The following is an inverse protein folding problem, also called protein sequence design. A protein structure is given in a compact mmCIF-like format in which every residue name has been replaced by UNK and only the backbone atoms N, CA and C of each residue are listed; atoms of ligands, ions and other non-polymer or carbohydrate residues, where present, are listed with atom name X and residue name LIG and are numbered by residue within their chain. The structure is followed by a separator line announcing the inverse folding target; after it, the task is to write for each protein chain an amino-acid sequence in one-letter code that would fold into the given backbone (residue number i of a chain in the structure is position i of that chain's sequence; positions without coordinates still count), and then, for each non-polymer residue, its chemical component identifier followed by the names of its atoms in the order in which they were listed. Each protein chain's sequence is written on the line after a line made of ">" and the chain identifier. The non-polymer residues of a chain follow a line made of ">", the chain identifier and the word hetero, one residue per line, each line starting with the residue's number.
data_IF_970271222265
#
_entry.id   IF_970271222265
#
_cell.length_a   1.000
_cell.length_b   1.000
_cell.length_c   1.000
_cell.angle_alpha   90.00
_cell.angle_beta   90.00
_cell.angle_gamma   90.00
#
_symmetry.space_group_name_H-M   'P 1'
#
loop_
_entity.id
_entity.type
_entity.pdbx_description
1 polymer ?
#
# COMPACT_ATOMS: atom_id res chain seq x y z
N UNK A 1 9.51 34.42 3.40
CA UNK A 1 10.69 33.85 4.48
C UNK A 1 11.76 33.26 3.92
N UNK A 2 12.58 33.12 5.16
CA UNK A 2 13.92 32.03 4.76
C UNK A 2 13.10 30.78 5.59
N UNK A 3 13.22 29.82 5.06
CA UNK A 3 12.54 28.59 5.57
C UNK A 3 13.98 28.08 6.82
N UNK A 4 13.48 27.86 8.13
CA UNK A 4 14.40 26.83 8.87
C UNK A 4 15.28 25.97 8.35
N UNK A 5 16.63 26.15 9.02
CA UNK A 5 17.75 24.98 8.31
C UNK A 5 17.51 23.72 8.75
N UNK A 6 17.61 22.90 7.87
CA UNK A 6 17.26 21.55 8.71
C UNK A 6 17.90 20.78 9.16
N UNK A 7 18.27 20.56 10.24
CA UNK A 7 18.52 20.02 10.80
C UNK A 7 18.98 18.26 10.70
N UNK A 8 20.44 17.57 10.38
CA UNK A 8 20.50 16.65 10.48
C UNK A 8 21.29 15.55 11.31
N UNK A 9 20.38 14.78 11.70
CA UNK A 9 21.23 13.82 13.30
C UNK A 9 21.44 12.62 12.61
N UNK A 10 23.04 12.58 12.94
CA UNK A 10 23.21 11.21 13.00
C UNK A 10 24.06 10.19 14.22
N UNK A 11 23.86 9.12 14.12
CA UNK A 11 24.55 8.22 15.14
C UNK A 11 25.56 7.25 15.18
N UNK A 12 26.47 7.16 15.66
CA UNK A 12 27.26 5.53 15.80
C UNK A 12 26.87 4.62 16.12
N UNK A 13 25.86 4.78 16.42
CA UNK A 13 25.60 3.17 16.95
C UNK A 13 26.19 2.56 18.18
N UNK A 14 26.79 3.26 18.87
CA UNK A 14 27.42 3.00 19.80
C UNK A 14 29.38 2.79 19.48
N UNK A 15 29.35 3.73 18.26
CA UNK A 15 30.65 3.51 17.60
C UNK A 15 31.02 1.65 16.89
N UNK A 16 29.97 1.66 16.63
CA UNK A 16 30.10 0.08 15.43
C UNK A 16 30.02 0.79 14.06
N UNK A 17 29.90 2.15 13.46
CA UNK A 17 30.37 2.56 12.40
C UNK A 17 30.85 4.35 12.76
N UNK A 18 32.23 4.19 11.84
CA UNK A 18 32.31 5.90 11.65
C UNK A 18 31.33 6.83 11.24
N UNK A 19 31.43 7.72 11.29
CA UNK A 19 30.99 8.79 11.08
C UNK A 19 31.84 9.84 10.83
N UNK A 20 31.32 10.59 9.16
CA UNK A 20 31.92 11.13 8.77
C UNK A 20 31.27 12.75 8.84
N UNK A 21 31.56 14.11 9.94
CA UNK A 21 30.41 14.90 10.04
C UNK A 21 30.81 15.85 9.02
N UNK A 22 32.42 15.95 8.49
CA UNK A 22 33.09 17.32 7.67
C UNK A 22 32.34 17.04 5.91
N UNK A 23 32.21 15.14 5.71
CA UNK A 23 31.80 14.53 4.38
C UNK A 23 30.20 15.45 4.34
N UNK A 24 29.57 15.34 5.35
CA UNK A 24 28.11 16.00 5.07
C UNK A 24 27.66 16.97 5.13
N UNK A 25 28.58 18.14 5.78
CA UNK A 25 29.21 19.60 5.78
C UNK A 25 29.41 19.78 4.74
N UNK A 26 30.03 19.59 3.62
CA UNK A 26 30.49 19.78 2.28
C UNK A 26 29.41 19.67 1.41
N UNK A 27 28.89 18.53 1.80
CA UNK A 27 27.52 18.11 1.05
C UNK A 27 26.11 18.79 1.53
N UNK A 28 26.39 19.34 2.27
CA UNK A 28 24.63 19.61 3.13
C UNK A 28 25.05 21.13 3.39
N UNK A 29 25.79 22.33 3.24
CA UNK A 29 25.94 23.03 3.69
C UNK A 29 25.19 24.30 4.74
N UNK A 30 23.80 24.15 3.85
CA UNK A 30 22.62 24.56 4.77
C UNK A 30 22.13 23.65 5.99
N UNK A 31 22.78 22.73 6.02
CA UNK A 31 21.94 21.91 7.08
C UNK A 31 22.56 22.05 8.44
N UNK A 32 21.96 21.72 9.61
CA UNK A 32 22.38 21.79 11.03
C UNK A 32 23.03 20.56 11.51
N UNK A 33 23.88 20.21 11.77
CA UNK A 33 24.22 18.98 11.99
C UNK A 33 24.75 18.46 13.65
N UNK A 34 24.08 17.18 13.50
CA UNK A 34 24.03 16.52 15.21
C UNK A 34 24.80 15.40 15.07
N UNK A 35 25.77 14.98 15.61
CA UNK A 35 26.19 13.94 16.23
C UNK A 35 26.07 12.87 17.28
N UNK A 36 25.47 11.68 17.47
CA UNK A 36 25.38 11.25 18.52
C UNK A 36 26.38 9.58 18.83
N UNK A 37 26.61 9.45 19.92
CA UNK A 37 27.03 8.04 19.94
C UNK A 37 25.68 7.17 20.35
N UNK A 38 24.66 7.44 21.25
CA UNK A 38 23.57 6.61 21.45
C UNK A 38 22.61 7.24 21.60
N UNK A 39 22.03 7.63 20.20
CA UNK A 39 20.64 8.36 20.16
C UNK A 39 19.22 7.91 21.07
N UNK A 40 19.37 6.75 20.59
CA UNK A 40 17.96 5.85 21.20
C UNK A 40 17.85 5.61 22.76
N UNK A 41 19.12 5.59 23.22
CA UNK A 41 19.44 4.97 24.96
C UNK A 41 20.27 6.35 25.05
N UNK A 42 21.62 6.42 25.67
CA UNK A 42 22.01 7.25 26.49
C UNK A 42 21.96 9.36 26.32
N UNK A 43 21.43 9.42 25.07
CA UNK A 43 21.34 10.61 24.83
C UNK A 43 20.19 10.72 24.33
N UNK A 44 19.16 9.94 24.92
CA UNK A 44 17.53 10.10 24.18
C UNK A 44 17.05 11.82 24.63
N UNK A 45 17.02 12.28 25.23
CA UNK A 45 16.95 13.72 26.17
C UNK A 45 17.82 14.65 25.38
N UNK A 46 18.83 14.39 25.06
CA UNK A 46 19.63 15.32 24.09
C UNK A 46 18.85 15.54 22.13
N UNK A 47 18.35 14.11 22.29
CA UNK A 47 17.49 13.81 20.95
C UNK A 47 16.41 14.67 20.90
N UNK A 48 15.37 14.79 21.90
CA UNK A 48 14.10 15.56 22.75
C UNK A 48 14.57 16.82 22.79
N UNK A 49 15.47 17.27 23.32
CA UNK A 49 15.40 19.00 22.94
C UNK A 49 15.96 19.07 21.60
N UNK A 50 15.94 18.65 20.48
CA UNK A 50 16.79 19.00 18.93
C UNK A 50 15.06 19.02 18.74
N UNK A 51 14.57 17.65 18.36
CA UNK A 51 13.38 17.52 18.29
C UNK A 51 12.15 18.25 18.44
N UNK A 52 12.08 18.75 19.68
CA UNK A 52 10.87 19.74 20.53
C UNK A 52 11.36 21.44 19.64
N UNK A 53 12.26 21.55 19.10
CA UNK A 53 12.80 22.65 18.01
C UNK A 53 11.93 22.78 16.54
N UNK A 54 11.65 23.93 16.34
CA UNK A 54 10.65 24.45 15.14
C UNK A 54 11.94 23.99 14.09
N UNK A 55 11.32 23.23 12.52
CA UNK A 55 12.00 23.12 11.55
C UNK A 55 11.98 21.38 11.20
N UNK A 56 12.17 21.41 9.56
CA UNK A 56 12.80 20.17 9.26
C UNK A 56 13.33 19.32 10.03
N UNK A 57 13.41 18.29 10.18
CA UNK A 57 14.37 17.12 11.05
C UNK A 57 14.42 15.79 9.93
N UNK A 58 15.74 15.46 9.95
CA UNK A 58 16.58 14.29 9.13
C UNK A 58 17.02 13.56 9.97
N UNK A 59 16.29 12.34 10.79
CA UNK A 59 17.29 11.70 11.58
C UNK A 59 17.86 10.03 10.71
N UNK A 60 19.07 10.07 10.92
CA UNK A 60 19.89 8.87 10.09
C UNK A 60 20.06 7.64 11.11
N UNK A 61 18.22 7.17 11.62
CA UNK A 61 18.54 5.71 12.23
C UNK A 61 17.02 5.09 11.94
N UNK A 62 16.98 4.12 11.15
CA UNK A 62 15.66 3.55 10.94
C UNK A 62 14.93 2.42 11.22
N UNK A 63 15.95 1.95 12.82
CA UNK A 63 15.74 0.92 13.40
C UNK A 63 15.02 1.36 14.46
N UNK A 64 15.19 2.47 15.18
CA UNK A 64 14.60 2.72 16.14
C UNK A 64 13.56 4.03 16.36
N UNK A 65 13.19 4.01 14.39
CA UNK A 65 12.28 4.62 14.20
C UNK A 65 11.16 5.00 15.38
N UNK A 66 10.33 4.21 15.60
CA UNK A 66 9.55 4.00 16.31
C UNK A 66 9.31 5.24 17.33
N UNK A 67 10.58 3.88 18.36
CA UNK A 67 10.81 4.90 19.68
C UNK A 67 11.11 6.84 19.48
N UNK A 68 11.55 6.94 18.70
CA UNK A 68 12.02 8.23 18.63
C UNK A 68 10.69 9.41 17.60
N UNK A 69 9.98 8.65 16.90
CA UNK A 69 8.55 9.14 16.54
C UNK A 69 8.03 9.52 18.12
N UNK A 70 8.01 8.31 18.82
CA UNK A 70 6.88 8.51 19.99
C UNK A 70 7.26 9.82 21.20
N UNK A 71 8.78 9.46 21.13
CA UNK A 71 9.34 10.44 22.01
C UNK A 71 9.19 12.50 21.55
N UNK A 72 9.32 12.05 20.07
CA UNK A 72 8.84 13.85 19.43
C UNK A 72 7.66 14.25 19.45
N UNK A 73 6.74 13.40 20.05
CA UNK A 73 5.27 13.95 20.06
C UNK A 73 4.56 14.49 18.94
N UNK A 74 3.93 15.17 19.00
CA UNK A 74 3.28 15.82 18.12
C UNK A 74 4.20 16.48 16.79
N UNK A 75 5.50 16.10 17.11
CA UNK A 75 6.36 16.50 15.94
C UNK A 75 6.54 15.21 14.60
N UNK A 76 6.26 13.82 15.25
CA UNK A 76 6.72 12.87 14.66
C UNK A 76 6.40 12.68 13.28
N UNK A 77 5.39 13.39 12.84
CA UNK A 77 5.10 13.42 11.45
C UNK A 77 6.34 14.36 10.51
N UNK A 78 7.23 15.49 10.95
CA UNK A 78 7.80 16.37 10.38
C UNK A 78 8.97 15.65 10.85
N UNK A 79 9.29 14.54 10.96
CA UNK A 79 11.10 13.58 10.92
C UNK A 79 10.87 12.78 10.16
N UNK A 80 11.77 13.20 9.28
CA UNK A 80 11.96 11.98 7.84
C UNK A 80 13.05 11.33 8.27
N UNK A 81 13.07 9.79 8.51
CA UNK A 81 14.17 8.66 8.92
C UNK A 81 14.94 7.90 7.95
N UNK A 82 16.35 7.91 7.77
CA UNK A 82 16.87 7.52 6.73
C UNK A 82 18.18 6.44 7.43
N UNK A 83 17.75 5.53 6.59
CA UNK A 83 18.82 4.27 6.97
C UNK A 83 20.41 4.51 6.81
N UNK A 84 21.06 4.47 7.49
CA UNK A 84 22.52 5.54 7.38
C UNK A 84 23.43 3.87 7.66
N UNK A 85 23.09 3.24 8.91
CA UNK A 85 23.82 2.09 9.33
C UNK A 85 23.88 1.00 8.35
N UNK A 86 22.83 0.65 8.06
CA UNK A 86 22.91 -1.00 6.89
C UNK A 86 23.41 -0.44 5.30
N UNK A 87 22.77 0.59 4.81
CA UNK A 87 23.13 1.33 3.82
C UNK A 87 23.81 1.91 3.15
N UNK A 88 25.04 2.64 4.92
CA UNK A 88 26.15 2.75 4.28
C UNK A 88 27.32 2.67 5.62
N UNK A 89 27.14 2.96 6.35
CA UNK A 89 28.20 2.29 7.82
C UNK A 89 28.38 1.27 7.83
N UNK A 90 27.77 0.42 8.24
CA UNK A 90 28.29 -1.28 8.18
C UNK A 90 28.81 -2.39 6.96
N UNK A 91 28.75 -1.18 5.42
CA UNK A 91 29.67 -1.83 4.73
C UNK A 91 30.93 -2.00 5.00
N UNK A 92 31.68 -2.93 3.99
CA UNK A 92 33.15 -3.13 3.64
C UNK A 92 34.08 -1.62 3.94
N UNK A 93 33.28 -0.75 3.17
CA UNK A 93 34.01 0.39 2.92
C UNK A 93 33.04 1.72 3.84
N UNK A 94 32.46 1.08 4.58
CA UNK A 94 32.10 2.19 5.82
C UNK A 94 32.96 3.13 6.59
N UNK A 95 34.00 3.05 6.37
CA UNK A 95 35.45 3.94 6.55
C UNK A 95 35.28 5.22 5.92
N UNK A 96 35.00 4.88 4.49
CA UNK A 96 34.73 5.68 3.04
C UNK A 96 33.49 6.10 2.88
N UNK A 97 32.36 5.75 3.89
CA UNK A 97 31.05 6.12 3.47
C UNK A 97 30.63 7.66 3.43
N UNK A 98 31.10 8.29 3.87
CA UNK A 98 30.81 9.37 4.18
C UNK A 98 30.13 10.44 3.55
N UNK A 99 30.52 10.68 2.05
CA UNK A 99 29.59 10.95 0.94
C UNK A 99 28.14 10.29 0.55
N UNK A 100 28.61 8.79 1.03
CA UNK A 100 26.87 7.93 0.72
C UNK A 100 26.28 8.90 2.07
N UNK A 101 26.45 8.51 3.38
CA UNK A 101 25.80 9.23 4.23
C UNK A 101 25.32 10.36 3.55
N UNK A 102 25.65 11.90 3.61
CA UNK A 102 25.42 12.92 3.08
C UNK A 102 24.46 12.41 1.86
N UNK A 103 24.83 12.03 0.77
CA UNK A 103 23.69 11.67 -0.24
C UNK A 103 21.96 11.26 0.13
N UNK A 104 22.39 10.57 1.38
CA UNK A 104 21.06 9.86 2.20
C UNK A 104 20.54 11.24 2.46
N UNK A 105 21.00 12.01 3.58
CA UNK A 105 20.39 12.41 3.72
C UNK A 105 20.03 13.53 3.35
N UNK A 106 20.57 13.81 2.28
CA UNK A 106 20.03 15.20 1.42
C UNK A 106 18.97 14.48 0.80
N UNK A 107 19.10 13.74 0.20
CA UNK A 107 17.57 13.11 -1.07
C UNK A 107 16.65 12.40 1.03
N UNK A 108 16.76 12.05 1.69
CA UNK A 108 15.62 12.03 2.85
C UNK A 108 15.21 13.84 2.97
N UNK A 109 15.91 14.85 2.99
CA UNK A 109 15.65 16.20 3.18
C UNK A 109 14.91 16.99 1.91
N UNK A 110 14.52 16.15 0.97
CA UNK A 110 14.14 16.72 -0.17
C UNK A 110 12.43 16.07 0.32
N UNK A 111 11.54 16.96 0.78
CA UNK A 111 10.32 17.06 0.98
C UNK A 111 9.37 16.31 -0.22
N UNK A 112 9.02 15.31 -0.40
CA UNK A 112 8.15 14.99 -1.35
C UNK A 112 6.83 15.85 -1.19
N UNK A 113 6.32 16.21 -2.22
CA UNK A 113 4.97 17.22 -2.43
C UNK A 113 4.00 15.97 -1.82
N UNK A 114 3.30 16.78 -1.23
CA UNK A 114 2.03 15.76 -1.17
C UNK A 114 0.87 15.22 -2.01
N UNK A 115 0.34 13.72 -1.95
CA UNK A 115 0.27 13.39 -2.86
C UNK A 115 -1.41 13.60 -2.25
N UNK A 116 -2.34 13.44 -3.75
CA UNK A 116 -3.53 13.35 -3.56
C UNK A 116 -4.27 12.13 -3.15
N UNK A 117 -4.90 12.09 -2.10
CA UNK A 117 -5.78 10.90 -1.87
C UNK A 117 -7.41 10.78 -2.35
N UNK A 118 -7.78 9.51 -1.85
CA UNK A 118 -9.21 9.39 -2.07
C UNK A 118 -9.35 8.87 -0.76
N UNK A 119 -10.55 8.71 -0.32
CA UNK A 119 -10.67 8.44 1.09
C UNK A 119 -12.12 7.29 0.92
N UNK A 120 -11.88 6.12 0.84
CA UNK A 120 -12.74 5.06 0.88
C UNK A 120 -13.39 4.55 2.33
N UNK A 121 -14.55 4.63 2.32
CA UNK A 121 -15.22 4.21 3.48
C UNK A 121 -16.04 2.85 3.79
N UNK A 122 -15.68 2.47 5.21
CA UNK A 122 -16.33 0.85 5.39
C UNK A 122 -17.10 1.07 6.42
N UNK A 123 -18.93 0.50 6.40
CA UNK A 123 -19.74 0.51 7.53
C UNK A 123 -19.12 -0.96 8.03
N UNK A 124 -18.64 -1.90 7.71
CA UNK A 124 -18.36 -2.88 8.08
C UNK A 124 -19.48 -3.88 7.53
N UNK A 125 -20.17 -3.46 6.08
CA UNK A 125 -21.19 -4.74 5.85
C UNK A 125 -20.30 -5.55 5.05
N UNK A 126 -20.33 -6.66 5.37
CA UNK A 126 -19.78 -7.91 4.49
C UNK A 126 -20.16 -9.16 4.22
N UNK A 127 -20.33 -9.38 3.14
CA UNK A 127 -20.59 -10.94 2.36
C UNK A 127 -19.68 -11.82 2.62
N UNK A 128 -19.64 -12.83 3.15
CA UNK A 128 -18.76 -13.96 2.96
C UNK A 128 -19.48 -15.03 2.22
N UNK A 129 -18.66 -15.13 1.05
CA UNK A 129 -19.35 -15.81 0.30
C UNK A 129 -18.41 -17.65 -0.08
N UNK A 130 -19.52 -18.55 0.18
CA UNK A 130 -18.67 -19.49 0.22
C UNK A 130 -19.99 -21.48 -0.26
N UNK A 131 -19.24 -22.21 0.21
CA UNK A 131 -19.89 -23.29 -0.57
C UNK A 131 -20.16 -24.16 0.84
N UNK A 132 -19.74 -24.31 1.56
CA UNK A 132 -20.15 -24.92 2.95
C UNK A 132 -20.48 -25.12 4.20
N UNK A 133 -20.14 -25.09 5.59
CA UNK A 133 -20.07 -24.26 6.92
C UNK A 133 -19.24 -23.86 7.54
N UNK A 134 -17.93 -24.22 6.32
CA UNK A 134 -16.76 -22.96 6.64
C UNK A 134 -17.06 -21.86 6.90
N UNK A 135 -18.29 -21.05 5.91
CA UNK A 135 -18.40 -19.73 5.58
C UNK A 135 -19.45 -19.73 6.92
N UNK A 136 -19.98 -20.06 7.11
CA UNK A 136 -20.83 -19.90 8.73
C UNK A 136 -20.01 -19.52 9.72
N UNK A 137 -18.96 -20.61 10.00
CA UNK A 137 -17.98 -20.62 11.16
C UNK A 137 -17.26 -19.07 10.84
N UNK A 138 -16.89 -18.95 9.82
CA UNK A 138 -16.14 -17.74 9.40
C UNK A 138 -17.30 -16.21 9.56
N UNK A 139 -18.84 -16.39 9.52
CA UNK A 139 -19.48 -15.59 10.00
C UNK A 139 -19.27 -15.14 11.46
N UNK A 140 -19.44 -16.31 12.58
CA UNK A 140 -19.59 -16.59 13.75
C UNK A 140 -18.04 -15.66 14.52
N UNK A 141 -17.37 -15.89 14.12
CA UNK A 141 -15.81 -14.95 14.25
C UNK A 141 -15.83 -13.76 13.97
N UNK A 142 -16.84 -13.15 13.12
CA UNK A 142 -17.05 -11.62 12.51
C UNK A 142 -17.95 -11.08 12.92
N UNK A 143 -19.42 -11.81 13.56
CA UNK A 143 -20.41 -11.29 13.84
C UNK A 143 -20.44 -9.99 15.01
N UNK A 144 -19.39 -10.32 15.90
CA UNK A 144 -19.34 -8.92 17.22
C UNK A 144 -18.71 -8.14 16.54
N UNK A 145 -18.12 -7.73 15.54
CA UNK A 145 -17.32 -6.67 14.99
C UNK A 145 -18.21 -6.15 13.47
N UNK A 146 -18.62 -6.87 12.89
CA UNK A 146 -19.22 -6.64 11.21
C UNK A 146 -20.59 -7.19 10.98
N UNK A 147 -21.23 -6.40 10.29
CA UNK A 147 -22.33 -6.33 9.53
C UNK A 147 -22.35 -7.70 8.52
N UNK A 148 -22.19 -9.33 9.26
CA UNK A 148 -22.55 -10.06 8.26
C UNK A 148 -23.51 -11.01 7.93
N UNK A 149 -23.75 -11.27 6.28
CA UNK A 149 -24.14 -11.82 5.69
C UNK A 149 -23.54 -13.05 5.25
N UNK A 150 -23.75 -14.14 5.53
CA UNK A 150 -23.42 -15.17 4.57
C UNK A 150 -24.11 -15.80 3.18
N UNK A 151 -23.56 -16.19 2.30
CA UNK A 151 -23.68 -16.35 1.02
C UNK A 151 -23.60 -18.12 0.94
N UNK A 152 -24.18 -18.79 0.66
CA UNK A 152 -23.71 -20.55 0.17
C UNK A 152 -23.70 -20.91 -1.11
N UNK A 153 -23.57 -20.88 -1.81
CA UNK A 153 -23.54 -21.80 -3.06
C UNK A 153 -23.68 -22.93 -3.41
N UNK A 154 -24.75 -23.42 -3.85
CA UNK A 154 -24.79 -25.33 -3.71
C UNK A 154 -25.18 -25.55 -2.92
N UNK A 155 -25.47 -25.08 -1.39
CA UNK A 155 -25.26 -25.54 -0.13
C UNK A 155 -25.58 -27.16 -0.24
N UNK A 156 -24.96 -27.88 0.66
CA UNK A 156 -24.61 -29.10 1.14
C UNK A 156 -26.05 -29.19 2.35
N UNK A 157 -26.00 -30.51 3.00
CA UNK A 157 -27.17 -30.57 3.97
C UNK A 157 -26.16 -29.78 5.06
N UNK A 158 -26.73 -28.55 5.54
CA UNK A 158 -26.24 -28.00 6.37
C UNK A 158 -27.10 -28.02 7.69
N UNK A 159 -26.63 -28.09 9.12
CA UNK A 159 -27.69 -27.74 10.04
C UNK A 159 -27.70 -26.44 10.39
N UNK A 160 -28.96 -26.61 10.15
CA UNK A 160 -29.89 -25.53 11.10
C UNK A 160 -29.10 -24.91 12.80
N UNK A 161 -28.59 -23.26 12.85
CA UNK A 161 -27.89 -23.06 13.66
C UNK A 161 -29.46 -23.17 14.61
N UNK A 162 -29.00 -23.65 15.84
CA UNK A 162 -30.36 -22.88 17.01
C UNK A 162 -30.57 -21.97 17.10
N UNK A 163 -29.59 -20.45 16.64
CA UNK A 163 -30.13 -19.33 16.52
C UNK A 163 -29.00 -18.44 15.62
N UNK A 164 -30.17 -17.71 14.51
CA UNK A 164 -29.19 -17.24 13.88
C UNK A 164 -28.87 -15.69 14.08
N UNK A 165 -27.58 -15.42 14.63
CA UNK A 165 -26.89 -14.12 14.60
C UNK A 165 -26.88 -13.28 13.56
N UNK A 166 -27.31 -13.64 12.58
CA UNK A 166 -26.64 -13.63 10.71
C UNK A 166 -27.64 -13.38 10.10
N UNK A 167 -27.76 -13.11 8.75
CA UNK A 167 -28.72 -13.81 7.90
C UNK A 167 -27.81 -14.94 6.69
N UNK A 168 -27.83 -16.11 6.68
CA UNK A 168 -27.62 -17.44 5.80
C UNK A 168 -28.38 -17.41 4.74
N UNK A 169 -28.15 -17.33 3.33
CA UNK A 169 -28.74 -17.37 2.05
C UNK A 169 -28.17 -18.11 1.26
N UNK A 170 -28.70 -18.75 0.46
CA UNK A 170 -28.79 -19.29 -0.96
C UNK A 170 -28.37 -18.33 -1.97
N UNK A 171 -27.27 -18.40 -2.72
CA UNK A 171 -27.56 -17.87 -3.95
C UNK A 171 -25.73 -18.46 -4.61
N UNK A 172 -25.89 -18.02 -5.69
CA UNK A 172 -24.40 -18.00 -7.10
C UNK A 172 -23.93 -16.01 -7.16
N UNK A 173 -23.02 -15.82 -6.85
CA UNK A 173 -22.81 -14.57 -7.72
C UNK A 173 -22.73 -14.89 -9.26
N UNK A 174 -22.95 -13.87 -10.06
CA UNK A 174 -22.93 -14.50 -11.57
C UNK A 174 -22.22 -12.96 -11.91
N UNK A 175 -21.98 -11.94 -11.29
CA UNK A 175 -21.43 -10.98 -11.70
C UNK A 175 -20.84 -9.72 -10.42
N UNK A 176 -19.79 -9.31 -10.10
CA UNK A 176 -19.62 -8.65 -9.20
C UNK A 176 -18.48 -7.43 -9.66
N UNK A 177 -18.63 -6.20 -9.15
CA UNK A 177 -18.18 -4.74 -9.35
C UNK A 177 -18.00 -3.98 -8.29
N UNK A 178 -17.21 -2.97 -8.51
CA UNK A 178 -17.07 -1.61 -7.58
C UNK A 178 -15.37 -2.11 -6.77
N UNK A 179 -15.75 -1.73 -5.18
CA UNK A 179 -14.34 -1.43 -4.34
C UNK A 179 -14.97 -1.55 -3.21
N UNK A 180 -13.66 -1.31 -2.71
CA UNK A 180 -13.71 -1.38 -0.75
C UNK A 180 -14.40 -0.70 -0.42
N UNK A 181 -16.03 -0.57 0.14
CA UNK A 181 -16.79 0.25 0.85
C UNK A 181 -18.12 0.44 -0.10
N UNK A 182 -17.88 0.15 -1.54
CA UNK A 182 -18.74 0.13 -2.66
C UNK A 182 -18.48 -1.40 -3.75
N UNK A 183 -18.67 -2.71 -2.99
CA UNK A 183 -19.26 -3.93 -4.00
C UNK A 183 -20.79 -3.74 -4.25
N UNK A 184 -21.02 -4.27 -5.73
CA UNK A 184 -22.28 -4.71 -5.86
C UNK A 184 -22.01 -5.70 -6.84
N UNK A 185 -23.28 -6.39 -6.34
CA UNK A 185 -23.05 -8.20 -6.52
C UNK A 185 -24.16 -8.22 -7.39
N UNK A 186 -24.72 -9.07 -8.65
CA UNK A 186 -25.64 -9.89 -8.84
C UNK A 186 -25.53 -10.68 -8.73
N UNK A 187 -26.77 -11.66 -8.34
CA UNK A 187 -26.69 -13.15 -7.55
C UNK A 187 -28.06 -13.84 -7.95
N UNK A 188 -27.79 -15.06 -9.04
CA UNK A 188 -28.36 -16.00 -9.01
C UNK A 188 -28.88 -16.99 -8.41
N UNK A 189 -29.85 -17.83 -8.42
CA UNK A 189 -30.47 -18.75 -7.46
C UNK A 189 -30.66 -18.49 -5.71
N UNK A 190 -30.47 -17.14 -5.61
CA UNK A 190 -31.16 -16.29 -4.61
C UNK A 190 -32.30 -16.69 -3.74
N UNK A 191 -31.91 -17.50 -2.54
CA UNK A 191 -33.45 -18.20 -1.80
C UNK A 191 -32.91 -17.87 -0.01
N UNK A 192 -33.59 -17.21 0.39
CA UNK A 192 -34.13 -17.45 2.07
C UNK A 192 -33.89 -18.54 2.68
N UNK A 193 -33.48 -18.73 3.47
CA UNK A 193 -34.07 -20.41 4.55
C UNK A 193 -35.21 -19.99 5.12
N UNK A 194 -36.17 -21.43 5.05
CA UNK A 194 -37.16 -21.56 5.55
C UNK A 194 -36.63 -21.90 7.39
N UNK A 195 -37.79 -20.93 8.50
CA UNK A 195 -37.50 -21.11 9.78
C UNK A 195 -38.04 -22.42 9.96
N UNK A 196 -38.44 -23.29 9.38
CA UNK A 196 -39.00 -24.84 9.56
C UNK A 196 -37.98 -25.76 9.51
N UNK A 197 -36.53 -25.57 8.89
CA UNK A 197 -35.57 -26.48 8.76
C UNK A 197 -35.27 -26.52 9.91
N UNK A 198 -35.08 -28.44 9.75
CA UNK A 198 -35.16 -29.60 10.70
C UNK A 198 -33.42 -29.94 10.90
N UNK A 199 -33.08 -30.95 10.25
CA UNK A 199 -32.35 -31.89 9.64
C UNK A 199 -31.30 -31.15 8.73
N UNK A 200 -31.67 -30.32 8.14
CA UNK A 200 -31.06 -29.74 6.90
C UNK A 200 -31.85 -27.97 6.65
N UNK A 201 -31.23 -27.14 6.00
CA UNK A 201 -31.19 -26.10 5.93
C UNK A 201 -32.18 -26.00 4.77
N UNK A 202 -33.69 -26.00 4.11
CA UNK A 202 -34.42 -26.08 3.31
C UNK A 202 -34.35 -24.56 2.95
N UNK A 203 -34.43 -24.37 1.55
CA UNK A 203 -34.54 -22.69 1.22
C UNK A 203 -35.65 -22.84 0.56
N UNK A 204 -36.48 -21.09 0.55
CA UNK A 204 -37.33 -21.17 -0.13
C UNK A 204 -37.64 -21.08 -2.22
N UNK A 205 -38.14 -20.86 -2.74
CA UNK A 205 -38.04 -20.85 -4.63
C UNK A 205 -37.00 -19.71 -4.68
N UNK A 206 -36.30 -20.05 -5.34
CA UNK A 206 -35.35 -18.98 -5.54
C UNK A 206 -35.40 -18.17 -6.88
N UNK A 207 -34.33 -17.34 -7.02
CA UNK A 207 -35.09 -15.89 -7.92
C UNK A 207 -33.11 -15.78 -8.73
N UNK A 208 -33.06 -15.23 -9.84
CA UNK A 208 -32.39 -14.77 -10.60
C UNK A 208 -32.24 -13.40 -10.21
N UNK A 209 -31.14 -12.58 -10.35
CA UNK A 209 -30.65 -11.69 -10.69
C UNK A 209 -30.80 -10.65 -9.34
N UNK A 210 -30.96 -11.26 -8.43
CA UNK A 210 -30.90 -10.33 -7.33
C UNK A 210 -29.69 -9.79 -7.21
N UNK A 211 -29.69 -8.76 -6.75
CA UNK A 211 -28.42 -7.24 -6.32
C UNK A 211 -28.34 -7.31 -4.76
N UNK A 212 -27.06 -7.17 -4.77
CA UNK A 212 -26.73 -7.25 -2.99
C UNK A 212 -25.21 -6.02 -3.12
N UNK A 213 -25.35 -4.87 -1.99
CA UNK A 213 -24.10 -4.17 -1.78
C UNK A 213 -23.86 -4.53 -0.49
N UNK A 214 -22.12 -4.68 -0.49
CA UNK A 214 -21.20 -4.49 0.59
C UNK A 214 -20.37 -3.96 0.39
N UNK A 215 -19.23 -3.68 1.63
CA UNK A 215 -18.02 -2.85 1.68
C UNK A 215 -17.08 -3.97 1.93
N UNK A 216 -16.97 -5.14 1.93
CA UNK A 216 -16.00 -6.03 1.92
C UNK A 216 -16.73 -7.52 1.32
N UNK A 217 -15.97 -8.40 0.76
CA UNK A 217 -16.48 -9.66 0.12
C UNK A 217 -15.08 -10.34 0.62
N UNK A 218 -15.35 -11.82 1.49
CA UNK A 218 -14.94 -12.57 1.96
C UNK A 218 -15.18 -13.74 1.10
N UNK A 219 -14.30 -14.48 0.05
CA UNK A 219 -14.21 -15.41 -0.47
C UNK A 219 -14.10 -16.67 -0.76
N UNK A 220 -14.67 -17.51 0.62
CA UNK A 220 -14.49 -18.82 0.67
C UNK A 220 -14.77 -20.06 -0.28
N UNK A 221 -15.86 -19.45 -1.76
CA UNK A 221 -16.28 -20.75 -2.34
C UNK A 221 -15.27 -21.67 -2.78
N UNK A 222 -14.27 -21.57 -3.35
CA UNK A 222 -12.94 -22.35 -3.48
C UNK A 222 -12.99 -22.39 -5.38
N UNK A 223 -14.12 -22.03 -5.89
CA UNK A 223 -14.24 -21.54 -6.94
C UNK A 223 -13.30 -20.67 -7.93
N UNK A 224 -13.69 -20.12 -9.32
CA UNK A 224 -13.53 -18.81 -9.68
C UNK A 224 -12.93 -17.68 -8.97
N UNK A 225 -11.97 -16.58 -8.91
CA UNK A 225 -12.52 -15.12 -8.38
C UNK A 225 -13.02 -14.52 -8.88
N UNK A 226 -13.75 -13.83 -8.07
CA UNK A 226 -15.10 -12.84 -8.22
C UNK A 226 -14.41 -11.84 -9.41
N UNK A 227 -13.21 -11.12 -8.99
CA UNK A 227 -12.24 -10.21 -9.97
C UNK A 227 -11.15 -10.76 -10.81
N UNK A 228 -11.17 -9.90 -12.22
CA UNK A 228 -9.46 -10.18 -12.23
C UNK A 228 -8.56 -9.96 -11.56
N UNK A 229 -7.24 -9.92 -11.52
CA UNK A 229 -6.51 -9.82 -10.87
C UNK A 229 -6.81 -9.14 -8.90
N UNK A 230 -7.71 -10.62 -8.77
CA UNK A 230 -8.00 -10.12 -7.22
C UNK A 230 -7.29 -9.99 -6.19
N UNK A 231 -5.88 -10.42 -6.15
CA UNK A 231 -4.70 -9.81 -5.41
C UNK A 231 -4.82 -8.36 -4.78
N UNK A 232 -5.18 -7.60 -6.50
CA UNK A 232 -5.07 -6.34 -6.11
C UNK A 232 -6.33 -5.43 -5.87
N UNK A 233 -7.44 -6.08 -5.21
CA UNK A 233 -8.88 -5.44 -5.00
C UNK A 233 -8.83 -5.53 -4.21
N UNK A 234 -8.90 -4.37 -3.26
CA UNK A 234 -8.56 -3.91 -2.03
C UNK A 234 -10.28 -4.45 -1.37
N UNK A 235 -10.24 -4.78 -0.10
CA UNK A 235 -11.78 -5.20 0.72
C UNK A 235 -12.38 -6.49 0.01
N UNK A 236 -12.06 -7.23 -1.06
CA UNK A 236 -11.63 -8.36 -1.81
C UNK A 236 -11.10 -9.66 -1.06
N UNK A 237 -11.35 -10.46 -0.06
CA UNK A 237 -10.54 -11.52 0.40
C UNK A 237 -10.68 -12.63 0.18
N UNK A 238 -10.22 -13.57 -0.49
CA UNK A 238 -9.35 -14.56 -1.15
C UNK A 238 -8.96 -15.51 0.08
N UNK A 239 -9.68 -16.80 0.24
CA UNK A 239 -8.76 -17.61 1.18
C UNK A 239 -9.22 -19.33 0.57
N UNK A 240 -8.90 -20.49 0.22
CA UNK A 240 -8.97 -21.78 0.22
C UNK A 240 -9.52 -22.20 1.44
N UNK A 241 -10.71 -22.71 1.57
CA UNK A 241 -11.54 -23.11 2.35
C UNK A 241 -11.20 -24.91 2.51
N UNK A 242 -10.42 -25.23 1.87
CA UNK A 242 -9.42 -26.16 2.84
C UNK A 242 -8.14 -26.02 3.51
N UNK A 243 -7.76 -24.81 3.51
CA UNK A 243 -6.33 -24.51 4.26
C UNK A 243 -7.23 -23.36 5.52
N UNK A 244 -7.27 -24.08 6.80
CA UNK A 244 -8.13 -23.15 8.01
C UNK A 244 -6.97 -22.28 8.26
N UNK A 245 -5.71 -21.86 7.81
CA UNK A 245 -4.74 -20.92 8.75
C UNK A 245 -4.75 -19.79 7.53
N UNK A 246 -5.06 -19.93 6.21
CA UNK A 246 -5.62 -18.96 5.51
C UNK A 246 -6.76 -18.64 5.51
N UNK A 247 -7.34 -19.06 5.63
CA UNK A 247 -9.35 -18.94 6.25
C UNK A 247 -9.45 -17.70 7.36
N UNK A 248 -8.40 -18.16 8.55
CA UNK A 248 -8.31 -17.45 9.91
C UNK A 248 -7.78 -16.02 9.47
N UNK A 249 -5.95 -16.56 8.84
CA UNK A 249 -5.81 -14.79 8.39
C UNK A 249 -6.68 -13.97 7.39
N UNK A 250 -7.57 -14.54 6.48
CA UNK A 250 -8.41 -13.70 5.94
C UNK A 250 -9.60 -13.01 6.73
N UNK A 251 -10.36 -14.01 8.30
CA UNK A 251 -10.84 -13.10 8.48
C UNK A 251 -10.34 -12.14 9.59
N UNK A 252 -9.27 -12.50 10.29
CA UNK A 252 -8.46 -11.63 11.26
C UNK A 252 -8.22 -10.16 10.21
N UNK A 253 -8.12 -10.45 8.71
CA UNK A 253 -7.85 -8.99 7.81
C UNK A 253 -9.29 -8.72 7.65
N UNK A 254 -10.25 -9.05 7.71
CA UNK A 254 -11.64 -8.62 7.56
C UNK A 254 -12.08 -7.49 8.72
N UNK A 255 -11.85 -8.24 9.87
CA UNK A 255 -12.24 -7.71 11.14
C UNK A 255 -12.27 -6.14 11.16
N UNK A 256 -10.47 -5.92 10.48
CA UNK A 256 -10.04 -4.80 10.91
C UNK A 256 -10.43 -3.89 9.57
N UNK A 257 -11.09 -3.88 8.83
CA UNK A 257 -12.05 -3.27 7.45
C UNK A 257 -12.97 -2.20 7.82
N UNK A 258 -13.15 -1.53 8.93
CA UNK A 258 -14.03 -0.97 8.88
C UNK A 258 -13.61 0.58 9.53
N UNK A 259 -13.89 1.35 8.70
CA UNK A 259 -13.81 3.40 9.09
C UNK A 259 -13.04 3.91 7.89
N UNK A 260 -12.29 4.87 7.49
CA UNK A 260 -11.85 5.77 6.74
C UNK A 260 -10.57 5.33 6.30
N UNK A 261 -9.64 4.78 4.71
CA UNK A 261 -8.98 4.29 4.49
C UNK A 261 -8.35 5.42 3.65
N UNK A 262 -7.53 6.08 3.44
CA UNK A 262 -6.65 6.52 2.62
C UNK A 262 -5.54 6.19 1.52
N UNK A 263 -6.08 6.72 0.22
CA UNK A 263 -5.77 5.42 -0.95
C UNK A 263 -5.03 6.88 -1.75
N UNK A 264 -3.64 6.68 -2.16
CA UNK A 264 -3.01 7.24 -2.93
C UNK A 264 -4.11 7.16 -4.19
N UNK A 265 -3.66 8.47 -4.81
CA UNK A 265 -4.03 8.30 -6.32
C UNK A 265 -3.15 8.49 -7.44
N UNK A 266 -2.49 7.17 -7.91
CA UNK A 266 -1.61 6.74 -8.16
C UNK A 266 -1.12 7.00 -9.22
N UNK A 267 -2.18 7.47 -10.24
CA UNK A 267 -2.24 8.13 -11.76
C UNK A 267 -2.66 9.38 -11.45
N UNK A 268 -2.06 10.32 -12.45
CA UNK A 268 -2.27 11.72 -13.16
C UNK A 268 -2.70 11.71 -14.10
N UNK A 269 -4.15 11.99 -14.59
CA UNK A 269 -3.87 11.67 -16.17
C UNK A 269 -4.97 13.20 -16.32
N UNK A 270 -3.86 13.70 -18.07
CA UNK A 270 -4.04 15.29 -18.45
C UNK A 270 -5.18 14.73 -19.51
N UNK A 271 -6.45 14.69 -19.95
CA UNK A 271 -7.60 14.22 -20.87
C UNK A 271 -7.08 14.67 -22.53
N UNK A 272 -6.50 16.09 -22.19
CA UNK A 272 -6.55 17.02 -23.17
C UNK A 272 -4.95 16.39 -24.10
N UNK A 273 -4.14 15.34 -23.68
CA UNK A 273 -2.91 14.54 -24.29
C UNK A 273 -3.13 13.56 -24.49
N UNK A 274 -4.75 12.73 -24.26
CA UNK A 274 -5.45 11.14 -24.66
C UNK A 274 -5.19 11.29 -26.26
N UNK A 275 -4.76 9.95 -26.92
CA UNK A 275 -5.18 9.92 -28.18
C UNK A 275 -5.79 8.65 -28.51
N UNK A 276 -6.77 8.48 -27.07
CA UNK A 276 -7.88 7.65 -27.31
C UNK A 276 -8.69 7.89 -28.22
N UNK A 277 -9.41 8.80 -28.69
CA UNK A 277 -10.61 9.34 -29.43
C UNK A 277 -10.74 10.33 -30.56
N UNK A 278 -9.40 11.23 -30.36
CA UNK A 278 -9.41 13.13 -30.74
C UNK A 278 -9.75 13.67 -31.86
N UNK A 279 -10.29 12.63 -32.67
CA UNK A 279 -10.47 12.83 -33.97
C UNK A 279 -12.32 11.97 -34.42
N UNK A 280 -12.69 11.64 -33.27
CA UNK A 280 -14.22 10.65 -33.36
C UNK A 280 -13.68 9.72 -33.62
N UNK A 281 -12.75 9.11 -34.16
CA UNK A 281 -11.32 7.87 -34.11
C UNK A 281 -10.97 6.95 -33.25
N UNK A 282 -11.95 5.99 -32.70
CA UNK A 282 -11.41 5.38 -31.80
C UNK A 282 -9.75 4.93 -31.84
N UNK A 283 -8.83 5.68 -31.38
CA UNK A 283 -7.22 5.30 -31.74
C UNK A 283 -6.39 4.39 -30.92
N UNK A 284 -6.22 5.03 -29.45
CA UNK A 284 -5.16 4.22 -29.04
C UNK A 284 -6.33 3.92 -27.57
N UNK A 285 -6.01 1.73 -27.55
CA UNK A 285 -6.30 1.55 -26.44
C UNK A 285 -5.25 0.98 -25.34
N UNK A 286 -4.16 1.22 -25.56
CA UNK A 286 -2.96 0.21 -24.84
C UNK A 286 -3.50 0.31 -23.28
N UNK A 287 -3.53 1.61 -22.66
CA UNK A 287 -3.90 1.38 -21.21
C UNK A 287 -4.98 0.75 -20.77
N UNK A 288 -6.37 0.84 -21.73
CA UNK A 288 -7.56 -0.53 -21.42
C UNK A 288 -7.16 -1.60 -21.28
N UNK A 289 -6.41 -1.90 -22.44
CA UNK A 289 -5.92 -3.47 -22.90
C UNK A 289 -5.07 -3.80 -21.26
N UNK A 290 -4.07 -3.16 -20.67
CA UNK A 290 -3.28 -3.75 -19.68
C UNK A 290 -3.91 -3.27 -18.42
N UNK A 291 -5.11 -3.11 -18.48
CA UNK A 291 -5.20 -2.49 -17.09
C UNK A 291 -5.92 -3.52 -15.74
N UNK A 292 -5.17 -4.24 -14.84
CA UNK A 292 -5.35 -5.86 -14.64
C UNK A 292 -6.47 -5.14 -13.78
N UNK A 293 -7.26 -4.08 -12.98
CA UNK A 293 -7.97 -4.18 -12.17
C UNK A 293 -9.63 -3.70 -13.12
N UNK A 294 -9.33 -3.39 -14.36
CA UNK A 294 -10.15 -2.46 -14.90
C UNK A 294 -10.73 -1.52 -14.59
N UNK A 295 -9.81 -0.57 -14.28
CA UNK A 295 -10.00 0.84 -12.93
C UNK A 295 -10.22 1.40 -14.71
N UNK A 296 -9.62 1.23 -15.51
CA UNK A 296 -9.75 2.34 -17.13
C UNK A 296 -11.15 2.40 -17.87
N UNK A 297 -12.04 3.10 -18.33
CA UNK A 297 -12.85 2.80 -19.09
C UNK A 297 -12.79 3.79 -20.07
N UNK A 298 -13.24 3.76 -21.22
CA UNK A 298 -13.75 4.83 -22.53
C UNK A 298 -14.63 5.91 -22.13
N UNK A 299 -13.92 7.24 -21.84
CA UNK A 299 -14.73 8.36 -21.81
C UNK A 299 -14.94 9.67 -22.63
N UNK A 300 -15.80 9.24 -23.93
CA UNK A 300 -15.48 9.94 -24.66
C UNK A 300 -14.70 10.34 -25.87
N UNK A 301 -13.95 11.19 -25.66
CA UNK A 301 -12.60 11.62 -26.46
C UNK A 301 -11.09 11.00 -25.87
N UNK A 302 -11.53 10.70 -24.30
CA UNK A 302 -10.49 10.27 -23.51
C UNK A 302 -10.67 9.04 -22.77
N UNK A 303 -10.06 8.44 -21.84
CA UNK A 303 -10.50 7.45 -21.15
C UNK A 303 -10.60 8.04 -19.63
N UNK A 304 -11.33 7.19 -18.36
CA UNK A 304 -11.74 7.55 -17.08
C UNK A 304 -10.87 6.46 -16.47
N UNK A 305 -10.33 7.18 -15.50
CA UNK A 305 -9.38 6.35 -14.30
C UNK A 305 -10.21 6.24 -13.20
N UNK A 306 -10.51 5.23 -12.79
CA UNK A 306 -11.26 5.29 -11.58
C UNK A 306 -10.12 4.74 -10.37
N UNK A 307 -9.82 5.89 -9.20
CA UNK A 307 -8.89 5.69 -8.66
C UNK A 307 -9.00 5.19 -7.43
N UNK A 308 -10.85 4.68 -7.20
CA UNK A 308 -10.61 3.68 -6.20
C UNK A 308 -10.70 2.48 -6.36
N UNK A 309 -10.44 2.03 -7.47
CA UNK A 309 -10.52 0.69 -7.86
C UNK A 309 -9.02 0.50 -8.78
N UNK A 310 -8.11 1.31 -8.82
CA UNK A 310 -6.54 1.64 -9.45
C UNK A 310 -5.65 1.03 -8.49
N UNK A 311 -4.84 -0.34 -8.87
CA UNK A 311 -4.07 -0.98 -7.73
C UNK A 311 -2.73 -0.06 -7.63
N UNK A 312 -2.30 1.16 -8.58
CA UNK A 312 -1.52 1.42 -8.67
C UNK A 312 -0.03 0.83 -9.04
N UNK A 313 -0.23 0.39 -9.99
CA UNK A 313 0.56 -0.91 -10.76
C UNK A 313 1.52 -0.34 -12.13
N UNK A 314 0.84 1.14 -11.93
CA UNK A 314 1.74 2.38 -13.06
C UNK A 314 1.76 1.71 -14.65
N UNK A 315 1.16 0.00 -14.83
CA UNK A 315 0.98 -0.50 -16.01
C UNK A 315 0.98 0.74 -17.23
N UNK A 316 -0.35 1.66 -17.14
CA UNK A 316 -1.04 2.83 -17.81
C UNK A 316 0.02 3.67 -17.77
N UNK A 317 0.71 4.03 -16.61
CA UNK A 317 2.07 4.82 -17.21
C UNK A 317 2.49 5.19 -18.53
N UNK A 318 3.24 3.71 -18.16
CA UNK A 318 4.20 2.70 -18.67
C UNK A 318 4.29 2.73 -20.16
N UNK A 319 3.03 2.77 -20.71
CA UNK A 319 2.06 2.23 -22.05
C UNK A 319 2.16 3.64 -22.83
N UNK A 320 1.90 4.50 -22.07
CA UNK A 320 1.31 6.17 -22.55
C UNK A 320 2.03 6.55 -23.49
N UNK A 321 1.56 6.88 -25.01
CA UNK A 321 2.60 7.19 -25.47
C UNK A 321 2.71 8.80 -25.52
N UNK A 322 1.34 9.40 -25.24
CA UNK A 322 1.29 10.79 -24.95
C UNK A 322 1.70 11.68 -23.64
N UNK A 323 1.72 10.74 -22.76
CA UNK A 323 1.86 11.01 -21.18
C UNK A 323 0.43 11.33 -20.78
N UNK A 324 0.24 11.11 -21.24
CA UNK A 324 -1.56 11.07 -20.73
C UNK A 324 -2.00 11.38 -19.16
N UNK A 325 -1.51 9.83 -18.94
CA UNK A 325 -1.08 9.19 -18.16
C UNK A 325 0.31 8.82 -17.80
N UNK A 326 0.15 9.77 -16.32
CA UNK A 326 1.31 9.44 -15.62
C UNK A 326 1.48 9.24 -14.00
N UNK A 327 2.47 8.49 -13.54
CA UNK A 327 2.52 8.04 -12.57
C UNK A 327 2.99 8.78 -11.27
N UNK A 328 2.50 9.00 -10.48
CA UNK A 328 2.40 10.10 -9.04
C UNK A 328 3.11 9.52 -8.09
N UNK A 329 3.36 8.28 -7.51
CA UNK A 329 3.71 8.18 -5.93
C UNK A 329 4.89 7.44 -6.67
N UNK A 330 5.99 7.72 -6.70
CA UNK A 330 6.46 8.97 -6.76
C UNK A 330 6.03 9.51 -8.40
N UNK A 331 6.24 10.82 -8.65
CA UNK A 331 5.94 11.41 -10.03
C UNK A 331 7.59 11.72 -10.66
N UNK A 332 7.42 11.16 -11.92
CA UNK A 332 9.00 11.33 -12.17
C UNK A 332 9.63 13.00 -12.07
N UNK A 333 8.82 14.14 -11.81
CA UNK A 333 9.76 15.32 -11.46
C UNK A 333 10.33 14.59 -9.69
N UNK A 334 9.45 14.62 -8.74
CA UNK A 334 10.30 14.08 -7.61
C UNK A 334 11.15 12.84 -7.50
N UNK A 335 11.17 11.76 -8.11
CA UNK A 335 12.43 10.74 -8.39
C UNK A 335 13.25 11.78 -8.73
N UNK A 336 13.28 12.63 -9.65
CA UNK A 336 14.35 12.90 -10.79
C UNK A 336 15.53 14.26 -9.44
N UNK A 337 14.00 14.79 -8.75
CA UNK A 337 14.97 15.77 -7.94
C UNK A 337 15.81 15.29 -6.53
N UNK A 338 15.18 13.96 -6.29
CA UNK A 338 15.93 12.87 -5.37
C UNK A 338 16.87 12.49 -5.84
N UNK A 339 17.12 12.07 -7.03
CA UNK A 339 18.63 11.02 -7.37
C UNK A 339 19.38 12.92 -7.64
N UNK A 340 19.09 13.77 -8.26
CA UNK A 340 19.67 14.88 -8.65
C UNK A 340 20.15 15.04 -7.10
N UNK A 341 19.86 15.50 -5.95
CA UNK A 341 20.01 15.70 -4.82
C UNK A 341 21.10 14.34 -4.55
N UNK A 342 20.97 13.51 -4.43
CA UNK A 342 21.38 12.28 -3.83
C UNK A 342 22.76 12.57 -5.00
N UNK A 343 23.03 12.50 -5.95
CA UNK A 343 24.24 12.83 -6.44
C UNK A 343 25.06 13.61 -6.45
N UNK A 344 24.74 14.99 -6.61
CA UNK A 344 25.25 16.49 -6.52
C UNK A 344 25.32 16.15 -4.68
N UNK A 345 25.21 16.01 -4.12
CA UNK A 345 25.57 15.60 -2.49
C UNK A 345 26.88 14.68 -2.77
N UNK A 346 26.39 13.65 -2.75
CA UNK A 346 28.11 12.83 -3.47
C UNK A 346 28.71 13.24 -3.76
N UNK A 347 28.74 13.91 -4.49
CA UNK A 347 29.73 14.71 -5.29
C UNK A 347 30.75 15.76 -4.70
N UNK A 348 29.77 16.63 -4.22
CA UNK A 348 30.35 17.65 -3.57
C UNK A 348 30.82 17.25 -1.94
N UNK A 349 30.27 16.45 -1.12
CA UNK A 349 30.67 15.94 -0.36
C UNK A 349 32.03 14.71 -0.77
N UNK A 350 32.47 14.59 -1.87
CA UNK A 350 34.10 14.38 -1.95
C UNK A 350 33.86 13.10 -2.29
N UNK A 351 32.53 12.26 -2.44
CA UNK A 351 32.43 10.98 -3.78
C UNK A 351 32.90 11.12 -5.42
N UNK A 352 33.28 9.83 -5.61
CA UNK A 352 33.71 9.74 -6.33
C UNK A 352 33.23 7.95 -7.29
N UNK A 353 32.91 8.00 -8.67
CA UNK A 353 32.54 6.99 -9.25
C UNK A 353 31.68 6.16 -8.55
N UNK A 354 30.46 7.09 -8.11
CA UNK A 354 28.93 6.72 -8.01
C UNK A 354 28.23 5.85 -9.22
N UNK A 355 27.94 4.37 -8.40
CA UNK A 355 27.38 4.16 -8.97
C UNK A 355 25.53 3.50 -8.55
N UNK A 356 24.30 4.25 -9.64
CA UNK A 356 23.11 4.03 -9.51
C UNK A 356 22.53 3.37 -9.75
N UNK A 357 22.22 1.92 -9.21
CA UNK A 357 20.98 1.18 -9.27
C UNK A 357 19.84 1.12 -9.17
N UNK A 358 19.01 0.87 -9.97
CA UNK A 358 17.52 1.05 -10.23
C UNK A 358 16.97 -0.37 -9.56
N UNK A 359 16.64 -0.39 -8.95
CA UNK A 359 15.26 -1.83 -8.85
C UNK A 359 14.26 -1.69 -7.82
N UNK A 360 13.35 -2.66 -8.23
CA UNK A 360 12.00 -3.00 -7.45
C UNK A 360 12.58 -3.71 -5.79
N UNK A 361 11.90 -3.51 -5.40
CA UNK A 361 12.13 -3.84 -3.56
C UNK A 361 11.82 -5.39 -3.28
N UNK A 362 11.31 -6.57 -4.31
CA UNK A 362 10.74 -7.49 -4.16
C UNK A 362 11.66 -8.60 -4.67
N UNK A 363 11.94 -8.44 -5.91
CA UNK A 363 13.41 -9.24 -6.59
C UNK A 363 14.61 -8.36 -6.43
N UNK A 364 14.53 -7.59 -6.84
CA UNK A 364 16.13 -6.45 -7.37
C UNK A 364 17.10 -6.67 -5.98
N UNK A 365 16.44 -6.89 -4.56
CA UNK A 365 17.53 -7.18 -3.25
C UNK A 365 18.15 -8.09 -3.52
N UNK A 366 17.02 -9.13 -3.69
CA UNK A 366 17.83 -10.97 -4.16
C UNK A 366 19.06 -11.03 -4.77
N UNK A 367 18.66 -9.62 -6.14
CA UNK A 367 19.75 -10.33 -7.32
C UNK A 367 21.15 -9.54 -6.58
N UNK A 368 20.40 -8.06 -6.12
CA UNK A 368 21.52 -7.54 -5.46
C UNK A 368 22.65 -8.14 -4.53
N UNK A 369 22.05 -8.70 -3.57
CA UNK A 369 23.22 -9.82 -2.47
C UNK A 369 23.64 -11.21 -3.50
N UNK A 370 23.19 -11.75 -4.05
CA UNK A 370 23.76 -12.88 -5.29
C UNK A 370 25.07 -11.88 -5.81
N UNK A 371 25.13 -10.50 -6.68
CA UNK A 371 25.67 -9.64 -6.73
C UNK A 371 27.38 -9.75 -6.22
N UNK A 372 26.16 -9.17 -5.26
CA UNK A 372 27.46 -8.98 -3.66
C UNK A 372 28.19 -10.07 -3.53
N UNK A 373 28.08 -11.04 -3.71
CA UNK A 373 28.56 -12.65 -2.96
C UNK A 373 29.41 -13.00 -4.20
N UNK A 374 29.12 -13.14 -5.41
CA UNK A 374 30.02 -12.90 -6.29
C UNK A 374 30.69 -11.85 -6.40
N UNK A 375 31.61 -10.99 -5.91
CA UNK A 375 32.27 -9.89 -6.00
C UNK A 375 32.33 -9.12 -7.05
N UNK A 376 31.23 -8.68 -7.75
CA UNK A 376 30.90 -7.67 -8.62
C UNK A 376 30.46 -6.52 -8.64
#
# INVERSE_FOLDING_TARGET
>A
MAHPPKKLLMCSCEDTMRLDPAAVERGCPSGEIATFRHMCGAELDRFRGIAGQVGPLVVGCTQEAALLSNEAGERADSIEFVNLRETAGWSKQGGESGPKMAALLAAAADTAPQHPFVTLSSDGVILIYGCDERAIEAGKLLADHLDVTVMISKPPAITPPAANTFPVVKGTIRNARGYFGAFELVIDDFAAPRPSSRDALVFDASRNGATSRCDIVLDLSGGPALFPAHDLRDGYLRADPGDPAAMLRAVLKARDLTGQFDKPKYITFTADLCAHSRSKLTGCHRCLDLCPTGAITPAGNAVAIDANVCAGCGACASVCPTGAASYSLPSADALMRRLRALLQTFGKAGGRDGIVLFHDGEHGEDIIDALARFGE
#
